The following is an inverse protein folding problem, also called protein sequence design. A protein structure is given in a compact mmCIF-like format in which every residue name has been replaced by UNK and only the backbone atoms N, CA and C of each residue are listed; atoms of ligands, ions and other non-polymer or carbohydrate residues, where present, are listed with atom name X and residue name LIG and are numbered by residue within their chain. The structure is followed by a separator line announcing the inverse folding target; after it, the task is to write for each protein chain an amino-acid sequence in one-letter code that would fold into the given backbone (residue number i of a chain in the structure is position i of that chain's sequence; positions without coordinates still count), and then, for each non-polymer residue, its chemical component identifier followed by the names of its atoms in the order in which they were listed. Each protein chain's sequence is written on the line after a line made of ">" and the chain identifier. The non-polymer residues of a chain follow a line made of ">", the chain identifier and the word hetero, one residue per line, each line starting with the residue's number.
data_IF_673240140196
#
_entry.id   IF_673240140196
#
_cell.length_a   1.000
_cell.length_b   1.000
_cell.length_c   1.000
_cell.angle_alpha   90.00
_cell.angle_beta   90.00
_cell.angle_gamma   90.00
#
_symmetry.space_group_name_H-M   'P 1'
#
loop_
_entity.id
_entity.type
_entity.pdbx_description
1 polymer ?
#
# COMPACT_ATOMS: atom_id res chain seq x y z
N UNK A 1 12.93 6.22 18.86
CA UNK A 1 11.01 5.73 18.90
C UNK A 1 11.00 4.58 18.54
N UNK A 2 10.47 3.78 18.57
CA UNK A 2 9.55 2.51 18.04
C UNK A 2 8.12 2.77 18.01
N UNK A 3 7.74 1.62 17.18
CA UNK A 3 6.13 1.67 17.32
C UNK A 3 5.55 -0.13 17.08
N UNK A 4 4.47 -0.21 17.27
CA UNK A 4 3.65 -1.35 17.24
C UNK A 4 2.68 -1.77 16.12
N UNK A 5 2.88 -2.26 15.09
CA UNK A 5 2.06 -2.01 14.10
C UNK A 5 1.68 -3.68 14.04
N UNK A 6 0.21 -3.47 12.82
CA UNK A 6 -0.20 -5.12 12.37
C UNK A 6 -0.32 -4.89 11.06
N UNK A 7 0.10 -5.64 10.25
CA UNK A 7 -0.13 -6.00 9.13
C UNK A 7 -1.60 -6.55 8.65
N UNK A 8 -2.13 -5.78 8.17
CA UNK A 8 -3.19 -6.43 7.79
C UNK A 8 -3.44 -6.22 6.18
N UNK A 9 -3.41 -7.61 5.24
CA UNK A 9 -3.82 -7.44 3.87
C UNK A 9 -5.14 -6.74 3.39
N UNK A 10 -5.55 -5.59 2.87
CA UNK A 10 -6.60 -5.43 2.41
C UNK A 10 -7.19 -6.27 1.87
N UNK A 11 -6.72 -7.14 0.39
CA UNK A 11 -7.10 -8.57 -0.52
C UNK A 11 -5.52 -8.71 -1.49
N UNK A 12 -5.88 -10.07 -1.23
CA UNK A 12 -4.65 -10.76 -1.69
C UNK A 12 -4.85 -10.92 -3.67
N UNK A 13 -5.68 -10.40 -4.25
CA UNK A 13 -6.04 -9.80 -5.91
C UNK A 13 -5.21 -9.46 -6.35
N UNK A 14 -4.73 -9.43 -7.23
CA UNK A 14 -3.62 -8.93 -7.02
C UNK A 14 -3.58 -8.91 -9.23
N UNK A 15 -3.29 -7.56 -9.87
CA UNK A 15 -3.49 -7.92 -10.90
C UNK A 15 -1.23 -7.17 -11.48
N UNK A 16 -0.97 -7.16 -10.60
CA UNK A 16 0.72 -7.26 -10.35
C UNK A 16 1.28 -8.56 -10.83
N UNK A 17 2.57 -8.84 -11.34
CA UNK A 17 2.88 -10.24 -11.24
C UNK A 17 4.50 -10.19 -10.72
N UNK A 18 4.17 -9.88 -9.26
CA UNK A 18 5.62 -9.95 -8.51
C UNK A 18 5.93 -11.24 -8.27
N UNK A 19 7.75 -11.78 -9.03
CA UNK A 19 8.13 -13.13 -8.31
C UNK A 19 8.53 -13.66 -6.97
N UNK A 20 8.63 -12.41 -6.39
CA UNK A 20 9.18 -12.69 -4.64
C UNK A 20 7.66 -12.44 -3.69
N UNK A 21 6.34 -12.09 -4.59
CA UNK A 21 4.85 -12.15 -3.75
C UNK A 21 4.30 -13.66 -3.63
N UNK A 22 4.33 -13.75 -2.08
CA UNK A 22 3.77 -15.50 -1.95
C UNK A 22 2.21 -15.33 -1.85
N UNK A 23 2.03 -13.97 -1.43
CA UNK A 23 0.23 -13.25 -1.31
C UNK A 23 -0.54 -13.52 -2.69
N UNK A 24 -0.01 -13.66 -3.61
CA UNK A 24 -0.38 -12.88 -4.98
C UNK A 24 -1.70 -14.19 -5.42
N UNK A 25 -2.92 -13.40 -5.86
CA UNK A 25 -3.77 -14.47 -6.05
C UNK A 25 -4.30 -14.01 -7.05
N UNK A 26 -4.30 -14.08 -8.63
CA UNK A 26 -4.98 -13.74 -10.13
C UNK A 26 -6.57 -13.80 -9.56
N UNK A 27 -7.13 -12.42 -9.83
CA UNK A 27 -8.23 -11.94 -9.49
C UNK A 27 -9.02 -12.67 -9.47
N UNK A 28 -9.06 -14.24 -10.42
CA UNK A 28 -10.10 -15.17 -10.74
C UNK A 28 -10.10 -16.57 -10.22
N UNK A 29 -8.84 -16.05 -9.26
CA UNK A 29 -8.58 -17.76 -8.39
C UNK A 29 -9.67 -17.88 -7.23
N UNK A 30 -9.74 -19.10 -6.85
CA UNK A 30 -10.49 -19.55 -6.15
C UNK A 30 -10.38 -18.80 -4.43
N UNK A 31 -9.28 -18.35 -4.32
CA UNK A 31 -8.87 -18.24 -2.63
C UNK A 31 -8.77 -17.07 -2.74
N UNK A 32 -9.28 -16.23 -3.54
CA UNK A 32 -9.37 -14.43 -3.34
C UNK A 32 -10.43 -14.18 -2.60
N UNK A 33 -9.65 -13.32 -2.04
CA UNK A 33 -10.58 -12.45 -0.59
C UNK A 33 -10.41 -10.86 -0.19
N UNK A 34 -11.00 -10.38 -0.33
CA UNK A 34 -10.84 -8.78 0.44
C UNK A 34 -11.59 -8.73 1.92
N UNK A 35 -10.86 -8.76 2.76
CA UNK A 35 -10.53 -8.17 4.09
C UNK A 35 -12.01 -7.58 4.58
N UNK A 36 -13.13 -8.51 5.23
CA UNK A 36 -14.70 -7.82 6.07
C UNK A 36 -13.88 -6.63 7.23
N UNK A 37 -15.01 -6.22 7.59
CA UNK A 37 -14.76 -5.15 8.79
C UNK A 37 -14.75 -5.65 10.03
N UNK A 38 -15.16 -6.87 10.06
CA UNK A 38 -15.35 -7.53 11.30
C UNK A 38 -14.17 -8.61 11.71
N UNK A 39 -13.35 -8.84 10.45
CA UNK A 39 -11.60 -9.04 10.62
C UNK A 39 -11.07 -8.13 11.12
N UNK A 40 -11.37 -7.00 10.59
CA UNK A 40 -10.53 -5.60 10.92
C UNK A 40 -10.37 -5.23 12.37
N UNK A 41 -11.81 -5.66 13.00
CA UNK A 41 -12.01 -5.24 14.38
C UNK A 41 -11.49 -6.21 15.25
N UNK A 42 -11.23 -7.58 14.75
CA UNK A 42 -10.60 -8.80 15.33
C UNK A 42 -9.32 -7.91 15.60
N UNK A 43 -8.78 -7.99 14.35
CA UNK A 43 -7.07 -7.71 14.27
C UNK A 43 -6.98 -6.29 15.02
N UNK A 44 -7.52 -5.08 15.04
CA UNK A 44 -7.69 -4.11 15.77
C UNK A 44 -7.37 -4.27 17.35
N UNK A 45 -8.28 -4.51 17.48
CA UNK A 45 -8.71 -5.67 19.03
C UNK A 45 -7.54 -6.13 19.88
N UNK A 46 -6.76 -6.89 19.13
CA UNK A 46 -5.64 -7.65 19.39
C UNK A 46 -4.20 -7.00 19.27
N UNK A 47 -4.47 -5.64 18.44
CA UNK A 47 -3.67 -5.03 18.39
C UNK A 47 -3.46 -4.11 19.44
N UNK A 48 -4.29 -3.73 19.81
CA UNK A 48 -4.53 -2.22 21.33
C UNK A 48 -4.72 -3.58 22.26
N UNK A 49 -4.45 -4.57 22.63
CA UNK A 49 -3.86 -5.46 23.64
C UNK A 49 -3.00 -5.57 24.07
N UNK A 50 -2.37 -5.68 22.74
CA UNK A 50 -0.86 -6.09 23.07
C UNK A 50 0.08 -4.58 22.98
N UNK A 51 -0.34 -3.45 22.92
CA UNK A 51 -0.17 -2.28 23.40
C UNK A 51 0.01 -1.17 21.49
N UNK A 52 -0.05 -1.72 20.56
CA UNK A 52 0.22 -1.47 19.53
C UNK A 52 -0.92 -0.30 18.85
N UNK A 53 -0.77 0.77 17.85
CA UNK A 53 -0.99 1.75 17.92
C UNK A 53 -1.41 2.00 15.67
N UNK A 54 -1.28 1.16 15.41
CA UNK A 54 -0.69 1.41 14.04
C UNK A 54 -1.76 0.00 13.47
N UNK A 55 -1.97 0.43 12.15
CA UNK A 55 -2.40 -0.68 10.88
C UNK A 55 -1.47 -0.85 9.92
N UNK A 56 -0.58 -1.42 9.32
CA UNK A 56 0.02 -1.52 8.23
C UNK A 56 -0.94 -2.07 7.15
N UNK A 57 -1.74 -1.01 6.51
CA UNK A 57 -2.39 -1.53 5.75
C UNK A 57 -1.75 -1.85 4.15
N UNK A 58 -2.09 -2.82 3.38
CA UNK A 58 -1.14 -3.14 2.20
C UNK A 58 -2.25 -3.97 1.20
N UNK A 59 -1.93 -4.05 0.50
CA UNK A 59 -2.62 -5.36 -0.21
C UNK A 59 -2.64 -5.64 -1.93
N UNK A 60 -3.12 -6.36 -2.33
CA UNK A 60 -3.23 -6.29 -4.17
C UNK A 60 -3.32 -5.69 -4.97
N UNK A 61 -3.05 -5.45 -5.90
CA UNK A 61 -3.54 -4.15 -6.63
C UNK A 61 -4.99 -5.02 -7.17
N UNK A 62 -6.06 -5.12 -7.14
CA UNK A 62 -7.29 -5.62 -7.10
C UNK A 62 -7.81 -4.57 -7.78
N UNK A 63 -8.62 -5.41 -9.23
CA UNK A 63 -9.19 -4.68 -10.28
C UNK A 63 -10.14 -3.55 -10.60
N UNK A 64 -10.72 -3.88 -9.24
CA UNK A 64 -11.97 -3.08 -8.94
C UNK A 64 -12.14 -2.06 -7.91
N UNK A 65 -10.75 -2.75 -6.77
CA UNK A 65 -11.25 -1.09 -6.07
C UNK A 65 -10.24 -0.18 -6.01
N UNK A 66 -11.00 0.90 -6.32
CA UNK A 66 -10.43 1.90 -6.40
C UNK A 66 -10.39 3.37 -5.55
N UNK A 67 -10.40 4.65 -5.76
CA UNK A 67 -10.32 5.61 -4.24
C UNK A 67 -11.61 5.62 -3.41
N UNK A 68 -12.87 5.00 -3.90
CA UNK A 68 -13.71 5.36 -2.87
C UNK A 68 -14.01 4.22 -2.04
N UNK A 69 -13.38 2.91 -2.49
CA UNK A 69 -13.36 1.78 -1.71
C UNK A 69 -12.42 1.91 -0.21
N UNK A 70 -10.94 3.02 -0.87
CA UNK A 70 -10.11 2.73 0.55
C UNK A 70 -10.44 3.88 1.42
N UNK A 71 -11.49 5.17 0.41
CA UNK A 71 -11.34 6.51 1.73
C UNK A 71 -12.90 5.79 2.50
N UNK A 72 -13.79 4.89 1.56
CA UNK A 72 -14.46 4.20 2.79
C UNK A 72 -14.44 3.62 4.09
N UNK A 73 -13.49 2.64 3.60
CA UNK A 73 -12.83 1.97 4.63
C UNK A 73 -12.01 2.72 5.61
N UNK A 74 -10.36 3.79 5.54
CA UNK A 74 -10.62 4.32 6.17
C UNK A 74 -11.68 5.50 7.22
N UNK A 75 -11.90 6.07 6.42
CA UNK A 75 -13.16 6.37 7.13
C UNK A 75 -13.97 5.70 8.33
N UNK A 76 -14.36 4.72 7.91
CA UNK A 76 -15.15 3.52 8.71
C UNK A 76 -14.23 3.22 9.60
N UNK A 77 -12.69 2.75 9.61
CA UNK A 77 -12.13 2.35 10.70
C UNK A 77 -12.03 3.78 11.69
N UNK A 78 -11.71 4.54 11.10
CA UNK A 78 -11.48 5.95 12.22
C UNK A 78 -12.64 6.19 12.85
N UNK A 79 -13.83 5.93 12.05
CA UNK A 79 -15.20 5.76 13.07
C UNK A 79 -15.34 5.38 14.54
N UNK A 80 -14.24 3.98 13.75
CA UNK A 80 -14.60 2.88 15.20
C UNK A 80 -13.36 3.25 16.02
N UNK A 81 -12.28 3.00 15.29
CA UNK A 81 -11.10 3.32 16.33
C UNK A 81 -10.41 4.55 15.90
N UNK A 82 -10.74 5.80 16.41
CA UNK A 82 -10.02 7.16 16.09
C UNK A 82 -8.80 7.21 16.44
N UNK A 83 -8.11 6.71 17.56
CA UNK A 83 -6.73 6.21 18.02
C UNK A 83 -5.84 5.66 17.12
N UNK A 84 -6.45 4.76 16.82
CA UNK A 84 -5.53 3.89 15.41
C UNK A 84 -5.21 4.33 14.21
N UNK A 85 -3.34 4.96 13.59
CA UNK A 85 -2.73 5.17 12.55
C UNK A 85 -2.74 4.22 11.60
N UNK A 86 -2.94 4.97 10.34
CA UNK A 86 -3.49 3.93 9.21
C UNK A 86 -2.08 4.17 8.55
N UNK A 87 -1.06 3.64 8.56
CA UNK A 87 -0.07 3.68 7.45
C UNK A 87 0.02 2.71 6.54
N UNK A 88 -0.83 3.21 5.61
CA UNK A 88 -1.49 2.44 4.64
C UNK A 88 -1.00 3.01 2.78
N UNK A 89 -1.04 1.71 2.17
CA UNK A 89 -0.85 1.66 0.44
C UNK A 89 -0.04 2.32 0.24
N UNK A 90 1.16 1.49 -0.34
CA UNK A 90 2.46 1.83 -0.68
C UNK A 90 2.76 2.64 -2.43
N UNK A 91 3.17 3.45 -2.96
CA UNK A 91 2.96 4.25 -3.98
C UNK A 91 2.42 3.36 -5.16
N UNK A 92 2.70 1.78 -5.53
CA UNK A 92 2.25 1.09 -6.56
C UNK A 92 0.89 1.07 -6.48
N UNK A 93 0.07 0.59 -4.92
CA UNK A 93 -1.43 1.06 -4.86
C UNK A 93 -1.62 1.98 -5.25
N UNK A 94 -1.03 3.16 -4.96
CA UNK A 94 -1.41 4.42 -5.12
C UNK A 94 -1.88 4.74 -7.00
N UNK A 95 -1.05 4.14 -7.79
CA UNK A 95 -0.59 4.53 -8.69
C UNK A 95 -1.52 3.40 -9.72
N UNK A 96 -1.85 2.14 -9.09
CA UNK A 96 -2.85 1.20 -9.30
C UNK A 96 -4.28 2.09 -9.14
N UNK A 97 -4.81 2.47 -8.32
CA UNK A 97 -5.83 3.32 -7.62
C UNK A 97 -6.23 4.41 -9.33
N UNK A 98 -5.01 5.17 -8.75
CA UNK A 98 -5.19 6.16 -9.98
C UNK A 98 -5.71 5.86 -11.59
N UNK A 99 -4.82 4.94 -11.87
CA UNK A 99 -5.03 4.76 -13.10
C UNK A 99 -6.43 3.82 -13.41
N UNK A 100 -7.21 2.76 -11.80
CA UNK A 100 -8.97 2.71 -12.84
C UNK A 100 -9.90 3.57 -12.46
N UNK A 101 -9.66 4.79 -11.59
CA UNK A 101 -10.51 5.56 -11.75
C UNK A 101 -10.12 7.19 -12.60
N UNK A 102 -8.87 6.95 -13.16
CA UNK A 102 -8.46 8.08 -14.37
C UNK A 102 -8.10 9.43 -13.38
N UNK A 103 -7.97 9.44 -12.53
CA UNK A 103 -7.25 10.73 -11.65
C UNK A 103 -6.09 10.86 -11.14
N UNK A 104 -5.61 11.84 -10.48
CA UNK A 104 -4.17 12.42 -10.70
C UNK A 104 -3.90 11.83 -8.95
N UNK A 105 -2.53 11.75 -8.60
CA UNK A 105 -1.98 11.37 -8.03
C UNK A 105 -1.96 12.33 -6.94
N UNK A 106 -2.55 13.37 -6.82
CA UNK A 106 -1.92 14.66 -6.20
C UNK A 106 -3.67 14.71 -5.23
N UNK A 107 -4.78 13.86 -6.37
CA UNK A 107 -6.09 14.13 -5.85
C UNK A 107 -6.46 12.73 -5.21
N UNK A 108 -6.06 11.71 -5.40
CA UNK A 108 -5.68 10.42 -4.97
C UNK A 108 -5.61 10.74 -3.38
N UNK A 109 -4.38 10.90 -3.14
CA UNK A 109 -3.29 10.94 -1.78
C UNK A 109 -4.57 12.72 -0.91
N UNK A 110 -4.65 13.25 -1.87
CA UNK A 110 -5.38 14.29 -0.49
C UNK A 110 -6.79 13.63 -0.01
N UNK A 111 -7.41 12.80 -0.80
CA UNK A 111 -8.64 12.02 -0.42
C UNK A 111 -8.30 10.83 0.36
N UNK A 112 -7.58 10.30 0.12
CA UNK A 112 -7.05 9.24 0.91
C UNK A 112 -6.55 10.16 2.45
N UNK A 113 -5.95 11.09 2.50
CA UNK A 113 -5.32 11.83 3.48
C UNK A 113 -6.86 12.55 4.09
N UNK A 114 -7.69 13.17 3.70
CA UNK A 114 -8.25 13.14 4.44
C UNK A 114 -9.52 12.26 4.87
N UNK A 115 -9.66 11.00 4.28
CA UNK A 115 -10.25 9.97 4.78
C UNK A 115 -9.79 9.53 5.87
N UNK A 116 -8.44 9.58 6.59
CA UNK A 116 -7.63 9.11 7.72
C UNK A 116 -6.49 8.74 7.54
N UNK A 117 -6.09 8.27 6.32
CA UNK A 117 -4.68 7.82 6.36
C UNK A 117 -3.12 8.72 6.89
N UNK A 118 -2.61 8.26 7.74
CA UNK A 118 -2.05 9.23 8.48
C UNK A 118 -0.07 8.91 7.95
N UNK A 119 0.24 7.88 7.33
CA UNK A 119 1.31 8.21 6.44
C UNK A 119 1.26 6.76 5.90
N UNK A 120 2.07 6.50 4.80
CA UNK A 120 2.36 5.84 3.58
C UNK A 120 3.89 5.20 3.50
N UNK A 121 3.74 4.01 3.41
CA UNK A 121 4.90 2.73 3.40
C UNK A 121 5.53 3.19 2.60
N UNK A 122 6.72 3.18 2.12
CA UNK A 122 7.58 2.90 1.01
C UNK A 122 7.77 1.97 -0.07
N UNK A 123 7.01 0.65 0.34
CA UNK A 123 6.10 -0.33 -0.59
C UNK A 123 6.48 0.11 -2.20
N UNK A 124 6.76 -1.49 -2.12
CA UNK A 124 7.14 -1.49 -3.39
C UNK A 124 8.21 -0.86 -4.62
N UNK A 125 9.33 -0.46 -3.61
CA UNK A 125 10.18 0.36 -4.16
C UNK A 125 11.24 -0.90 -4.49
N UNK A 126 12.06 -1.53 -4.46
CA UNK A 126 12.40 -3.14 -4.19
C UNK A 126 13.90 -2.33 -4.48
N UNK A 127 14.33 -1.94 -6.20
CA UNK A 127 15.00 -1.41 -6.46
C UNK A 127 14.31 -0.78 -8.02
N UNK A 128 14.96 0.53 -7.80
CA UNK A 128 14.21 2.18 -8.62
C UNK A 128 14.41 1.65 -10.02
N UNK A 129 15.92 0.58 -10.19
CA UNK A 129 16.08 0.43 -12.00
C UNK A 129 14.73 -0.17 -12.60
N UNK A 130 14.06 0.79 -13.75
CA UNK A 130 13.06 -0.41 -14.38
C UNK A 130 13.59 -1.13 -14.66
N UNK A 131 14.87 -1.54 -15.39
CA UNK A 131 15.29 -3.06 -15.83
C UNK A 131 14.81 -4.17 -14.80
N UNK A 132 15.28 -3.64 -13.71
CA UNK A 132 14.84 -4.56 -12.24
C UNK A 132 13.46 -5.03 -11.71
N UNK A 133 12.78 -3.71 -12.09
CA UNK A 133 11.33 -3.84 -11.88
C UNK A 133 10.49 -4.86 -12.94
N UNK A 134 11.08 -4.66 -14.32
CA UNK A 134 10.51 -5.43 -15.31
C UNK A 134 10.54 -6.68 -15.10
N UNK A 135 11.47 -6.71 -14.57
CA UNK A 135 12.14 -8.51 -14.13
C UNK A 135 11.29 -9.34 -12.70
N UNK A 136 11.54 -8.10 -11.65
CA UNK A 136 10.75 -8.78 -10.36
C UNK A 136 9.41 -8.83 -9.98
N UNK A 137 9.14 -7.22 -10.91
CA UNK A 137 7.49 -7.10 -9.94
C UNK A 137 6.88 -6.14 -11.80
N UNK A 138 6.54 -7.10 -12.33
CA UNK A 138 6.17 -6.88 -13.75
C UNK A 138 4.47 -6.35 -13.36
N UNK A 139 3.86 -5.27 -13.82
CA UNK A 139 2.76 -4.85 -13.67
C UNK A 139 2.71 -3.63 -12.47
N UNK A 140 4.06 -3.07 -11.89
CA UNK A 140 3.85 -2.20 -10.53
C UNK A 140 4.48 -1.01 -11.82
N UNK A 141 4.35 0.10 -11.15
CA UNK A 141 4.37 1.59 -11.56
C UNK A 141 6.09 1.64 -11.79
N UNK A 142 6.64 2.36 -12.57
CA UNK A 142 8.14 2.67 -12.78
C UNK A 142 8.49 3.10 -11.48
N UNK A 143 9.82 3.53 -11.63
CA UNK A 143 10.82 3.93 -10.37
C UNK A 143 10.53 5.42 -10.46
N UNK A 144 10.46 5.95 -11.56
CA UNK A 144 9.91 7.79 -11.75
C UNK A 144 8.45 7.55 -11.26
N UNK A 145 7.80 7.16 -11.56
CA UNK A 145 6.53 7.22 -11.03
C UNK A 145 6.12 6.69 -9.33
N UNK A 146 7.31 5.96 -8.94
CA UNK A 146 7.39 5.97 -7.32
C UNK A 146 7.70 7.30 -6.67
N UNK A 147 9.05 7.56 -7.48
CA UNK A 147 9.20 8.93 -7.39
C UNK A 147 8.52 10.41 -7.08
N UNK A 148 7.59 9.82 -8.01
CA UNK A 148 6.89 11.43 -8.40
C UNK A 148 5.54 11.12 -7.08
N UNK A 149 4.91 10.27 -6.90
CA UNK A 149 3.99 9.48 -5.78
C UNK A 149 4.50 10.62 -4.43
N UNK A 150 6.23 9.86 -4.03
CA UNK A 150 6.40 10.38 -3.04
C UNK A 150 6.77 11.62 -2.84
N UNK A 151 7.08 12.26 -3.80
CA UNK A 151 7.29 13.84 -3.65
C UNK A 151 5.93 14.37 -3.51
N UNK A 152 4.66 13.89 -4.02
CA UNK A 152 3.20 14.48 -4.11
C UNK A 152 2.96 14.11 -2.53
N UNK A 153 3.29 13.10 -2.18
CA UNK A 153 2.82 12.67 -0.96
C UNK A 153 3.52 13.36 0.21
N UNK A 154 5.17 14.26 -0.16
CA UNK A 154 5.68 15.00 0.83
C UNK A 154 5.07 16.91 1.01
N UNK A 155 4.43 16.93 -0.54
CA UNK A 155 4.10 17.98 -0.44
C UNK A 155 2.79 18.46 0.37
N UNK A 156 1.93 16.78 0.59
CA UNK A 156 0.56 16.61 1.16
C UNK A 156 0.86 16.87 2.53
N UNK A 157 2.15 17.06 3.09
CA UNK A 157 2.65 16.26 4.68
C UNK A 157 2.17 15.08 4.86
N UNK A 158 2.49 14.18 4.01
CA UNK A 158 1.94 12.86 4.69
C UNK A 158 3.65 12.16 4.40
N UNK A 159 3.69 11.73 6.18
CA UNK A 159 4.79 11.15 6.38
C UNK A 159 5.07 9.72 5.68
N UNK A 160 6.32 9.80 5.13
CA UNK A 160 6.67 8.51 4.53
C UNK A 160 7.76 7.35 5.32
N UNK A 161 7.97 6.10 4.58
CA UNK A 161 9.16 5.66 4.68
C UNK A 161 9.61 4.98 3.40
N UNK A 162 10.82 4.20 3.26
CA UNK A 162 11.79 3.94 2.45
C UNK A 162 11.90 2.73 2.52
N UNK A 163 11.86 1.90 1.51
CA UNK A 163 12.40 0.03 1.85
C UNK A 163 13.25 0.00 0.56
N UNK A 164 14.11 -1.26 0.47
CA UNK A 164 14.57 -1.59 -0.71
C UNK A 164 15.05 -3.12 -0.86
N UNK A 165 14.90 -3.86 -2.01
CA UNK A 165 15.09 -5.60 -1.94
C UNK A 165 16.69 -5.51 -2.56
N UNK A 166 17.32 -5.60 -1.98
CA UNK A 166 18.86 -6.21 -2.36
C UNK A 166 19.16 -7.45 -2.67
N UNK A 167 19.98 -7.83 -3.89
CA UNK A 167 20.87 -8.87 -3.40
C UNK A 167 20.42 -9.94 -4.27
N UNK A 168 19.77 -9.15 -5.54
CA UNK A 168 19.26 -10.54 -6.26
C UNK A 168 19.72 -10.88 -7.75
N UNK A 169 18.34 -9.30 -8.54
CA UNK A 169 19.27 -9.29 -9.75
C UNK A 169 19.34 -7.62 -10.42
N UNK A 170 19.81 -7.09 -9.36
CA UNK A 170 20.22 -5.63 -9.63
C UNK A 170 22.00 -5.71 -9.66
N UNK A 171 22.22 -4.85 -10.57
CA UNK A 171 23.69 -4.96 -10.44
C UNK A 171 24.06 -3.35 -9.14
N UNK A 172 25.56 -3.53 -8.43
CA UNK A 172 25.58 -1.98 -7.62
C UNK A 172 25.26 -1.01 -7.87
N UNK A 173 25.61 -0.72 -9.69
CA UNK A 173 25.15 0.79 -10.03
C UNK A 173 23.85 0.81 -10.23
N UNK A 174 22.77 -0.49 -9.91
CA UNK A 174 21.19 -0.16 -9.68
C UNK A 174 21.15 0.57 -8.64
N UNK A 175 21.49 -0.57 -7.57
CA UNK A 175 21.33 0.09 -6.41
C UNK A 175 21.30 1.31 -5.37
N UNK A 176 22.07 2.01 -6.27
CA UNK A 176 22.31 3.68 -5.99
C UNK A 176 22.79 4.61 -7.01
#
# INVERSE_FOLDING_TARGET
>A
TWQIDRNVNTTNACNANCKFCNFFRHPKHEDVYITDIHTYKIKIDETIKYGGDQLLLQGGHHPKLGLSFYTDLFQKLKSLYPQIKLHALGPPEVAHICKIDNISHEHALSELKNAGMDSMPGAGAEILSDRVRRLISKGKCTGREWLEIMRVAHKLNITTSATMMFGHVETLKERF
#
